data_IF_618267810173
#
_entry.id   IF_618267810173
#
_cell.length_a   1.000
_cell.length_b   1.000
_cell.length_c   1.000
_cell.angle_alpha   90.00
_cell.angle_beta   90.00
_cell.angle_gamma   90.00
#
_symmetry.space_group_name_H-M   'P 1'
#
loop_
_entity.id
_entity.type
_entity.pdbx_description
1 polymer ?
#
# COMPACT_ATOMS: atom_id res chain seq x y z
N UNK A 1 -9.30 61.92 1.31
CA UNK A 1 -8.51 60.97 2.00
C UNK A 1 -9.54 59.89 1.95
N UNK A 2 -10.77 59.80 1.33
CA UNK A 2 -11.45 58.23 2.20
C UNK A 2 -11.45 57.56 0.72
N UNK A 3 -11.13 57.78 -0.56
CA UNK A 3 -10.73 56.75 -1.39
C UNK A 3 -9.68 55.90 -1.43
N UNK A 4 -8.50 56.11 -0.26
CA UNK A 4 -7.29 55.43 -0.63
C UNK A 4 -7.83 54.02 0.17
N UNK A 5 -8.41 54.19 1.57
CA UNK A 5 -9.15 52.92 2.35
C UNK A 5 -9.93 51.92 1.72
N UNK A 6 -10.73 52.33 0.57
CA UNK A 6 -11.69 51.34 -0.10
C UNK A 6 -10.78 50.72 -1.22
N UNK A 7 -9.17 51.05 -1.55
CA UNK A 7 -8.65 50.06 -2.29
C UNK A 7 -7.69 49.35 -2.02
N UNK A 8 -7.92 49.42 -0.42
CA UNK A 8 -6.98 48.64 0.73
C UNK A 8 -7.75 47.57 1.17
N UNK A 9 -9.11 47.77 1.10
CA UNK A 9 -10.21 46.67 1.70
C UNK A 9 -10.42 45.37 0.89
N UNK A 10 -10.13 46.25 -0.44
CA UNK A 10 -10.39 44.99 -1.99
C UNK A 10 -9.67 44.11 -2.13
N UNK A 11 -8.16 44.25 -2.01
CA UNK A 11 -7.05 43.55 -1.85
C UNK A 11 -6.57 42.68 -1.31
N UNK A 12 -7.22 42.59 0.63
CA UNK A 12 -7.38 41.14 1.63
C UNK A 12 -7.98 40.30 1.52
N UNK A 13 -9.06 40.25 0.57
CA UNK A 13 -10.34 40.04 0.35
C UNK A 13 -9.74 38.13 -0.29
N UNK A 14 -8.77 38.22 -0.78
CA UNK A 14 -8.22 37.05 -1.85
C UNK A 14 -7.33 36.24 -1.19
N UNK A 15 -7.19 36.56 0.08
CA UNK A 15 -5.67 35.27 0.53
C UNK A 15 -6.30 34.49 1.97
N UNK A 16 -7.65 34.12 1.84
CA UNK A 16 -8.58 33.69 2.53
C UNK A 16 -9.35 32.58 1.57
N UNK A 17 -8.61 32.03 0.66
CA UNK A 17 -8.97 30.65 -0.20
C UNK A 17 -7.72 29.79 0.68
N UNK A 18 -8.38 29.20 1.83
CA UNK A 18 -8.09 28.45 2.11
C UNK A 18 -8.06 27.27 1.28
N UNK A 19 -7.22 26.34 1.90
CA UNK A 19 -7.19 24.90 1.02
C UNK A 19 -8.02 24.18 1.26
N UNK A 20 -9.50 24.00 0.81
CA UNK A 20 -10.43 23.10 1.13
C UNK A 20 -9.78 21.73 1.57
N UNK A 21 -9.30 21.57 3.18
CA UNK A 21 -8.77 19.85 3.33
C UNK A 21 -9.72 18.90 2.80
N UNK A 22 -8.98 18.95 1.49
CA UNK A 22 -9.56 16.92 0.77
C UNK A 22 -9.50 16.53 2.28
N UNK A 23 -10.36 15.55 2.40
CA UNK A 23 -10.95 14.78 3.73
C UNK A 23 -10.14 13.15 3.05
N UNK A 24 -9.54 12.91 4.20
CA UNK A 24 -8.87 11.56 3.94
C UNK A 24 -9.76 10.51 3.45
N UNK A 25 -9.44 9.94 2.70
CA UNK A 25 -9.96 7.77 2.39
C UNK A 25 -9.73 7.78 3.48
N UNK A 26 -10.59 6.32 3.29
CA UNK A 26 -10.24 5.23 5.02
C UNK A 26 -9.02 4.58 4.67
N UNK A 27 -8.80 4.44 3.07
CA UNK A 27 -7.30 3.91 2.59
C UNK A 27 -6.21 5.21 3.21
N UNK A 28 -5.99 6.21 3.43
CA UNK A 28 -5.27 7.02 3.96
C UNK A 28 -5.49 7.57 4.90
N UNK A 29 -6.25 7.30 6.25
CA UNK A 29 -6.31 7.53 7.48
C UNK A 29 -5.39 5.67 7.64
N UNK A 30 -5.84 4.92 7.24
CA UNK A 30 -5.33 3.34 7.49
C UNK A 30 -3.94 3.77 7.52
N UNK A 31 -3.36 4.00 5.90
CA UNK A 31 -2.11 4.29 6.34
C UNK A 31 -1.49 5.36 7.20
N UNK A 32 -2.21 6.19 7.64
CA UNK A 32 -1.42 7.04 8.23
C UNK A 32 -1.49 6.30 10.15
N UNK A 33 -2.85 5.93 10.37
CA UNK A 33 -2.55 4.98 11.63
C UNK A 33 -1.67 3.71 11.35
N UNK A 34 -1.77 3.27 10.42
CA UNK A 34 -0.47 1.75 10.56
C UNK A 34 1.20 2.76 10.85
N UNK A 35 1.66 4.14 10.24
CA UNK A 35 2.48 4.77 10.54
C UNK A 35 2.85 4.84 11.55
N UNK A 36 1.38 5.04 12.49
CA UNK A 36 1.53 5.46 13.89
C UNK A 36 1.41 3.74 15.23
N UNK A 37 1.67 2.98 14.21
CA UNK A 37 1.25 1.83 14.80
C UNK A 37 -0.08 1.22 15.43
N UNK A 38 -1.10 2.21 15.14
CA UNK A 38 -2.56 1.93 15.72
C UNK A 38 -2.71 1.23 14.66
N UNK A 39 -2.87 -0.43 15.01
CA UNK A 39 -2.77 -1.47 14.04
C UNK A 39 -4.64 -1.58 14.23
N UNK A 40 -5.30 -1.20 14.84
CA UNK A 40 -6.54 -1.99 15.26
C UNK A 40 -7.69 -0.29 14.33
N UNK A 41 -6.92 0.24 14.44
CA UNK A 41 -7.31 1.63 14.22
C UNK A 41 -7.37 1.30 12.84
N UNK A 42 -6.12 0.86 12.19
CA UNK A 42 -5.50 1.03 10.54
C UNK A 42 -6.57 -0.54 10.04
N UNK A 43 -6.54 -1.30 10.91
CA UNK A 43 -7.27 -2.67 10.25
C UNK A 43 -8.61 -1.61 10.14
N UNK A 44 -9.59 -0.76 10.98
CA UNK A 44 -10.81 -0.60 10.61
C UNK A 44 -10.77 -0.24 9.66
N UNK A 45 -10.23 1.00 9.28
CA UNK A 45 -9.92 2.46 8.05
C UNK A 45 -9.81 0.86 6.87
N UNK A 46 -8.64 0.32 6.55
CA UNK A 46 -8.65 -0.14 5.55
C UNK A 46 -9.73 -0.90 5.15
N UNK A 47 -10.62 -2.27 6.01
CA UNK A 47 -11.83 -2.42 6.19
C UNK A 47 -13.16 -1.92 5.82
N UNK A 48 -13.40 -0.49 5.75
CA UNK A 48 -14.03 0.18 5.53
C UNK A 48 -13.36 0.73 3.80
N UNK A 49 -12.19 0.84 3.63
CA UNK A 49 -11.78 1.12 1.77
C UNK A 49 -12.14 0.02 1.10
N UNK A 50 -11.94 -1.43 1.99
CA UNK A 50 -12.22 -2.63 0.86
C UNK A 50 -13.91 -2.21 0.79
N UNK A 51 -14.79 -1.66 1.86
CA UNK A 51 -16.46 -1.86 1.56
C UNK A 51 -16.70 -0.73 0.31
N UNK A 52 -16.02 0.34 0.24
CA UNK A 52 -16.02 1.30 -0.44
C UNK A 52 -15.30 0.99 -1.93
N UNK A 53 -14.77 -0.17 -1.87
CA UNK A 53 -14.25 -0.40 -3.16
C UNK A 53 -13.04 0.34 -3.80
N UNK A 54 -12.07 1.17 -2.90
CA UNK A 54 -10.75 1.48 -2.69
C UNK A 54 -9.84 0.50 -2.85
N UNK A 55 -9.42 0.47 -4.41
CA UNK A 55 -7.61 0.02 -4.60
C UNK A 55 -7.66 -1.67 -3.41
N UNK A 56 -8.65 -2.40 -3.90
CA UNK A 56 -8.78 -3.50 -2.84
C UNK A 56 -7.55 -4.16 -2.73
N UNK A 57 -6.61 -4.19 -3.05
CA UNK A 57 -4.98 -4.89 -3.23
C UNK A 57 -4.29 -4.36 -2.41
N UNK A 58 -4.65 -3.42 -2.47
CA UNK A 58 -3.30 -2.62 -1.23
C UNK A 58 -3.85 -2.05 0.27
N UNK A 59 -5.73 -2.31 0.25
CA UNK A 59 -5.97 -2.00 1.18
C UNK A 59 -6.36 -3.39 2.35
N UNK A 60 -6.00 -4.59 1.69
CA UNK A 60 -5.73 -5.56 1.84
C UNK A 60 -4.50 -6.11 2.50
N UNK A 61 -3.43 -5.55 1.35
CA UNK A 61 -2.20 -5.27 1.84
C UNK A 61 -2.25 -4.64 3.48
N UNK A 62 -2.61 -3.17 3.07
CA UNK A 62 -2.53 -2.68 4.38
C UNK A 62 -3.40 -3.52 5.93
N UNK A 63 -4.58 -4.56 5.67
CA UNK A 63 -4.91 -5.46 6.36
C UNK A 63 -3.69 -6.79 6.67
N UNK A 64 -3.37 -6.57 6.10
CA UNK A 64 -2.16 -7.91 6.48
C UNK A 64 -0.82 -7.14 7.29
N UNK A 65 -0.88 -5.81 7.08
CA UNK A 65 0.53 -5.32 7.56
C UNK A 65 0.26 -5.36 9.21
N UNK A 66 -1.25 -4.76 9.14
CA UNK A 66 -2.14 -4.19 10.64
C UNK A 66 -1.93 -5.38 11.13
N UNK A 67 -2.11 -6.81 10.95
CA UNK A 67 -2.36 -7.99 11.58
C UNK A 67 -1.07 -8.39 11.88
N UNK A 68 -0.12 -8.73 10.88
CA UNK A 68 1.28 -8.36 11.35
C UNK A 68 2.16 -7.78 12.53
N UNK A 69 1.92 -6.27 12.37
CA UNK A 69 1.93 -5.38 13.78
C UNK A 69 1.68 -6.31 14.79
N UNK A 70 0.27 -6.98 14.70
CA UNK A 70 -0.65 -7.55 16.07
C UNK A 70 0.60 -9.01 16.50
N UNK A 71 1.06 -9.53 15.57
CA UNK A 71 1.35 -10.45 15.66
C UNK A 71 0.60 -12.18 15.85
N UNK A 72 -0.84 -11.56 15.01
CA UNK A 72 -1.47 -12.48 14.25
C UNK A 72 -1.04 -12.68 12.83
N UNK A 73 0.05 -13.78 12.93
CA UNK A 73 0.60 -13.78 10.81
C UNK A 73 -0.67 -14.75 10.61
N UNK A 74 -1.26 -15.48 10.83
CA UNK A 74 -2.18 -15.86 10.79
C UNK A 74 -3.39 -15.68 9.79
N UNK A 75 -3.74 -14.67 10.21
CA UNK A 75 -4.37 -13.42 9.78
C UNK A 75 -3.80 -12.62 8.38
N UNK A 76 -2.20 -12.14 9.00
CA UNK A 76 -1.74 -11.38 8.17
C UNK A 76 -1.61 -12.29 6.80
N UNK A 77 -1.21 -13.76 6.65
CA UNK A 77 -1.39 -14.44 5.53
C UNK A 77 -2.59 -14.68 4.67
N UNK A 78 -3.70 -14.75 5.46
CA UNK A 78 -4.91 -14.41 4.64
C UNK A 78 -5.02 -13.46 3.91
N UNK A 79 -4.63 -12.04 4.46
CA UNK A 79 -4.67 -10.82 4.08
C UNK A 79 -4.14 -10.51 2.90
N UNK A 80 -2.50 -11.20 3.17
CA UNK A 80 -1.45 -11.02 2.01
C UNK A 80 -1.97 -11.39 0.64
N UNK A 81 -2.54 -13.01 0.64
CA UNK A 81 -3.25 -13.88 -0.23
C UNK A 81 -4.25 -13.43 -1.04
N UNK A 82 -5.24 -12.82 -0.21
CA UNK A 82 -6.39 -12.09 -0.70
C UNK A 82 -5.99 -11.16 -1.54
N UNK A 83 -5.15 -9.86 -1.30
CA UNK A 83 -4.73 -8.77 -1.92
C UNK A 83 -3.84 -9.62 -2.91
N UNK A 84 -3.17 -10.66 -3.17
CA UNK A 84 -2.68 -11.08 -4.11
C UNK A 84 -3.41 -11.76 -5.55
N UNK A 85 -5.11 -12.08 -4.72
CA UNK A 85 -5.99 -12.55 -5.48
C UNK A 85 -6.70 -11.17 -6.54
N UNK A 86 -6.72 -10.30 -6.11
CA UNK A 86 -6.72 -8.68 -6.45
C UNK A 86 -5.80 -8.00 -7.25
N UNK A 87 -4.49 -8.65 -7.14
CA UNK A 87 -3.24 -7.87 -8.07
C UNK A 87 -3.24 -8.71 -9.18
N UNK A 88 -2.96 -8.03 -10.69
CA UNK A 88 -2.87 -8.53 -11.77
C UNK A 88 -1.75 -8.88 -11.80
N UNK A 89 -1.79 -9.82 -12.94
CA UNK A 89 -0.34 -10.55 -13.00
C UNK A 89 1.08 -9.46 -13.83
N UNK A 90 0.38 -8.66 -14.04
CA UNK A 90 1.03 -7.18 -14.96
C UNK A 90 1.63 -6.95 -13.71
N UNK A 91 1.04 -6.54 -12.70
CA UNK A 91 1.65 -5.70 -11.13
C UNK A 91 2.77 -6.57 -10.35
N UNK A 92 3.78 -6.60 -11.07
CA UNK A 92 5.17 -7.54 -11.03
C UNK A 92 5.55 -7.19 -9.58
N UNK A 93 5.98 -5.62 -9.39
CA UNK A 93 6.28 -4.91 -7.84
C UNK A 93 5.15 -5.19 -6.98
N UNK A 94 3.81 -4.82 -6.95
CA UNK A 94 3.12 -5.19 -5.72
C UNK A 94 2.82 -6.60 -5.34
N UNK A 95 3.04 -7.42 -6.57
CA UNK A 95 2.95 -9.11 -6.40
C UNK A 95 4.38 -9.34 -5.39
N UNK A 96 5.49 -9.28 -5.81
CA UNK A 96 6.68 -9.34 -5.26
C UNK A 96 6.79 -8.55 -3.69
N UNK A 97 5.71 -7.51 -3.44
CA UNK A 97 5.92 -6.93 -2.22
C UNK A 97 5.00 -7.48 -1.19
N UNK A 98 3.60 -7.98 -1.67
CA UNK A 98 3.21 -8.92 -1.24
C UNK A 98 3.41 -10.56 -0.94
N UNK A 99 4.40 -10.99 -1.86
CA UNK A 99 4.83 -12.22 -1.73
C UNK A 99 6.21 -12.77 -0.38
N UNK A 100 6.67 -11.10 -0.36
CA UNK A 100 8.01 -10.77 0.51
C UNK A 100 6.80 -10.99 2.01
N UNK A 101 5.91 -10.29 2.48
CA UNK A 101 5.16 -9.75 3.60
C UNK A 101 4.71 -11.46 3.91
N UNK A 102 3.75 -11.95 2.72
CA UNK A 102 3.22 -13.54 3.08
C UNK A 102 4.81 -14.34 3.47
N UNK A 103 6.18 -14.28 3.34
CA UNK A 103 6.61 -15.27 3.47
C UNK A 103 7.16 -14.90 5.29
N UNK A 104 7.24 -13.42 4.98
CA UNK A 104 7.43 -13.06 6.75
C UNK A 104 6.75 -13.71 7.35
N UNK A 105 4.95 -13.37 6.92
CA UNK A 105 4.33 -14.15 7.74
C UNK A 105 4.63 -15.48 8.22
N UNK A 106 4.85 -16.17 6.75
CA UNK A 106 4.66 -17.54 6.84
C UNK A 106 5.98 -18.31 8.14
N UNK A 107 6.75 -17.55 7.94
CA UNK A 107 7.99 -17.34 8.54
C UNK A 107 7.81 -17.85 10.03
N UNK A 108 7.27 -16.73 10.55
CA UNK A 108 7.00 -16.59 11.62
C UNK A 108 5.99 -17.23 12.51
N UNK A 109 4.93 -18.27 11.50
CA UNK A 109 4.43 -19.38 11.62
C UNK A 109 5.02 -20.18 11.83
N UNK A 110 6.57 -20.61 11.65
CA UNK A 110 7.11 -21.59 11.53
C UNK A 110 6.63 -22.82 10.47
N UNK A 111 6.08 -22.22 9.40
CA UNK A 111 5.41 -22.81 7.95
C UNK A 111 6.53 -22.95 7.03
N UNK A 112 7.71 -23.33 7.38
CA UNK A 112 9.25 -22.81 6.64
C UNK A 112 9.03 -24.02 4.98
N UNK A 113 8.23 -24.71 4.80
CA UNK A 113 7.96 -25.27 3.89
C UNK A 113 6.97 -24.11 2.62
N UNK A 114 6.41 -23.87 3.09
CA UNK A 114 5.21 -22.58 2.54
C UNK A 114 6.08 -21.57 2.29
N UNK A 115 6.95 -21.03 3.21
CA UNK A 115 8.02 -20.00 3.05
C UNK A 115 8.98 -20.06 2.11
N UNK A 116 9.50 -21.04 2.20
CA UNK A 116 10.51 -21.43 0.78
C UNK A 116 10.11 -21.25 0.18
N UNK A 117 9.14 -22.18 -0.35
CA UNK A 117 7.76 -21.68 -1.58
C UNK A 117 7.78 -20.56 -2.31
N UNK A 118 7.18 -19.84 -1.58
CA UNK A 118 7.00 -18.11 -1.73
C UNK A 118 8.26 -17.73 -1.73
N UNK A 119 9.54 -17.69 -1.24
CA UNK A 119 11.11 -17.58 -1.30
C UNK A 119 11.04 -17.45 -2.92
N UNK A 120 11.13 -19.12 -3.00
CA UNK A 120 11.54 -20.11 -4.73
C UNK A 120 10.29 -18.87 -6.01
N UNK A 121 10.09 -18.72 -5.53
CA UNK A 121 8.25 -18.14 -6.81
C UNK A 121 9.35 -16.42 -7.39
N UNK A 122 9.95 -15.85 -6.02
CA UNK A 122 10.32 -14.45 -5.98
C UNK A 122 11.11 -14.60 -7.00
N UNK A 123 12.36 -15.01 -6.23
CA UNK A 123 13.54 -15.58 -6.84
C UNK A 123 13.34 -15.65 -8.20
N UNK A 124 12.52 -16.58 -8.70
CA UNK A 124 12.26 -17.07 -10.00
C UNK A 124 11.79 -15.65 -10.61
N UNK A 125 10.98 -15.36 -10.35
CA UNK A 125 10.84 -13.88 -11.00
C UNK A 125 11.57 -12.99 -11.69
N UNK A 126 12.78 -12.69 -10.63
CA UNK A 126 13.89 -11.59 -10.70
C UNK A 126 14.68 -12.31 -11.58
N UNK A 127 14.74 -13.64 -11.28
CA UNK A 127 15.73 -14.30 -12.68
C UNK A 127 15.53 -14.17 -13.65
N UNK A 128 13.81 -14.13 -13.94
CA UNK A 128 13.30 -14.40 -15.43
C UNK A 128 13.87 -12.67 -15.80
N UNK A 129 13.36 -11.60 -14.78
CA UNK A 129 13.42 -10.32 -15.50
C UNK A 129 15.03 -9.85 -16.17
N UNK A 130 16.17 -10.30 -15.02
CA UNK A 130 17.27 -10.17 -15.39
C UNK A 130 17.95 -11.41 -16.39
N UNK A 131 16.93 -12.08 -17.21
CA UNK A 131 17.73 -12.93 -18.17
C UNK A 131 16.99 -12.01 -19.17
N UNK A 132 15.71 -11.40 -19.36
CA UNK A 132 15.42 -11.11 -20.62
C UNK A 132 16.50 -9.22 -20.48
N UNK A 133 16.84 -8.76 -19.57
CA UNK A 133 17.14 -7.40 -19.36
C UNK A 133 18.71 -7.96 -20.39
N UNK A 134 19.51 -9.30 -19.97
CA UNK A 134 20.41 -9.46 -20.45
C UNK A 134 20.50 -9.72 -22.28
N UNK A 135 18.89 -10.58 -22.28
CA UNK A 135 18.94 -11.13 -23.78
C UNK A 135 18.61 -9.37 -24.80
N UNK A 136 17.82 -8.50 -24.22
CA UNK A 136 17.84 -6.98 -24.86
C UNK A 136 18.94 -6.96 -24.89
N UNK A 137 19.86 -6.31 -24.17
CA UNK A 137 21.13 -5.68 -24.35
C UNK A 137 22.16 -6.49 -25.34
N UNK A 138 21.42 -8.11 -25.43
CA UNK A 138 22.53 -8.78 -26.57
C UNK A 138 21.44 -8.75 -28.16
N UNK A 139 20.86 -8.50 -27.88
CA UNK A 139 20.08 -7.89 -29.29
C UNK A 139 20.52 -6.22 -30.27
N UNK A 140 21.03 -5.77 -29.44
CA UNK A 140 21.33 -3.98 -29.63
C UNK A 140 22.77 -4.47 -30.29
N UNK A 141 23.74 -5.06 -30.02
CA UNK A 141 24.97 -5.15 -29.94
C UNK A 141 25.39 -5.62 -31.35
#
# INVERSE_FOLDING_TARGET
>A
MKKRVVLTVLLSMCLLGGCKGKELTDYEKGMENLEKQNYKEALENFREAVSDGEDAAKAWRGIGISWSGQGAFDKAEEAFLTALDFTEKSEKNLRTDLSLYLADAQYHQKEYQACIKTCDEILDEKKKKTGIFFEEVHIFI
#
